data_IF_386150983420
#
_entry.id   IF_386150983420
#
_cell.length_a   1.000
_cell.length_b   1.000
_cell.length_c   1.000
_cell.angle_alpha   90.00
_cell.angle_beta   90.00
_cell.angle_gamma   90.00
#
_symmetry.space_group_name_H-M   'P 1'
#
loop_
_entity.id
_entity.type
_entity.pdbx_description
1 polymer ?
#
# COMPACT_ATOMS: atom_id res chain seq x y z
N UNK A 1 -23.44 -2.84 16.75
CA UNK A 1 -21.82 -2.01 17.02
C UNK A 1 -21.88 -1.21 15.57
N UNK A 2 -22.06 -0.07 16.05
CA UNK A 2 -21.82 1.33 14.39
C UNK A 2 -20.44 0.93 14.58
N UNK A 3 -19.93 0.19 13.38
CA UNK A 3 -18.26 0.17 13.13
C UNK A 3 -18.92 1.63 12.24
N UNK A 4 -18.55 2.20 12.51
CA UNK A 4 -18.56 3.37 11.57
C UNK A 4 -16.85 3.80 10.92
N UNK A 5 -16.21 2.98 9.79
CA UNK A 5 -15.00 3.38 9.24
C UNK A 5 -14.42 4.83 9.78
N UNK A 6 -13.74 4.85 10.56
CA UNK A 6 -13.21 6.09 11.27
C UNK A 6 -12.07 6.63 10.14
N UNK A 7 -12.14 7.75 9.94
CA UNK A 7 -11.48 8.17 8.76
C UNK A 7 -9.95 8.37 8.90
N UNK A 8 -8.87 7.99 8.75
CA UNK A 8 -7.70 8.19 9.20
C UNK A 8 -7.01 9.29 9.44
N UNK A 9 -6.43 9.58 10.14
CA UNK A 9 -5.44 10.92 10.31
C UNK A 9 -4.01 10.77 9.36
N UNK A 10 -3.36 9.64 9.49
CA UNK A 10 -2.39 9.05 9.46
C UNK A 10 -2.46 7.86 8.35
N UNK A 11 -1.95 8.05 7.21
CA UNK A 11 -2.11 6.61 6.23
C UNK A 11 -0.34 6.82 5.57
N UNK A 12 0.30 5.18 5.86
CA UNK A 12 1.33 4.94 4.94
C UNK A 12 1.11 4.76 3.59
N UNK A 13 2.28 5.23 2.65
CA UNK A 13 1.72 4.61 1.46
C UNK A 13 2.85 3.87 1.38
N UNK A 14 2.92 2.97 0.59
CA UNK A 14 4.10 2.20 0.30
C UNK A 14 4.19 1.87 -1.65
N UNK A 15 5.17 2.54 -2.12
CA UNK A 15 5.52 2.92 -3.15
C UNK A 15 6.59 2.87 -3.88
N UNK A 16 6.97 3.34 -5.01
CA UNK A 16 8.27 3.10 -5.63
C UNK A 16 8.99 4.36 -5.05
N UNK A 17 10.28 4.70 -5.56
CA UNK A 17 10.84 6.08 -4.59
C UNK A 17 10.33 6.96 -5.99
N UNK A 18 10.45 6.51 -7.05
CA UNK A 18 9.66 7.42 -8.31
C UNK A 18 8.09 7.86 -7.87
N UNK A 19 7.57 7.22 -7.32
CA UNK A 19 6.11 7.35 -6.86
C UNK A 19 6.01 7.95 -5.62
N UNK A 20 7.00 8.13 -5.26
CA UNK A 20 7.07 9.18 -3.37
C UNK A 20 6.96 10.23 -4.23
N UNK A 21 8.25 10.32 -5.06
CA UNK A 21 8.87 11.83 -5.45
C UNK A 21 7.94 12.56 -6.17
N UNK A 22 7.55 11.78 -6.59
CA UNK A 22 6.12 12.59 -7.67
C UNK A 22 4.71 12.85 -6.68
N UNK A 23 5.07 12.47 -5.42
CA UNK A 23 4.10 13.27 -4.52
C UNK A 23 2.61 12.97 -4.54
N UNK A 24 2.08 12.20 -5.85
CA UNK A 24 0.61 12.00 -5.95
C UNK A 24 -0.13 11.82 -4.93
N UNK A 25 0.14 10.45 -4.11
CA UNK A 25 -0.77 9.99 -2.79
C UNK A 25 -0.79 11.15 -1.82
N UNK A 26 0.30 11.60 -1.71
CA UNK A 26 0.98 12.62 -0.86
C UNK A 26 -0.15 14.12 -0.92
N UNK A 27 -0.01 14.29 -1.82
CA UNK A 27 -1.09 15.59 -2.55
C UNK A 27 -2.36 15.70 -2.35
N UNK A 28 -2.97 14.64 -2.47
CA UNK A 28 -4.05 13.94 -2.65
C UNK A 28 -4.91 13.58 -1.08
N UNK A 29 -4.03 13.41 -0.67
CA UNK A 29 -4.27 12.70 1.00
C UNK A 29 -4.19 13.94 1.90
N UNK A 30 -3.29 14.73 1.79
CA UNK A 30 -3.02 16.08 2.41
C UNK A 30 -4.42 17.67 1.65
N UNK A 31 -5.19 16.84 0.59
CA UNK A 31 -6.40 18.17 0.76
C UNK A 31 -7.40 17.51 1.01
N UNK A 32 -7.29 16.05 1.81
CA UNK A 32 -8.13 15.88 2.67
C UNK A 32 -8.03 15.59 4.02
N UNK A 33 -6.74 16.76 4.41
CA UNK A 33 -6.66 16.66 6.35
C UNK A 33 -6.20 15.37 6.46
N UNK A 34 -5.53 14.61 5.93
CA UNK A 34 -4.48 13.32 6.00
C UNK A 34 -3.22 13.16 6.15
N UNK A 35 -2.73 12.97 7.18
CA UNK A 35 -1.26 12.89 6.81
C UNK A 35 -0.06 11.90 6.43
N UNK A 36 0.60 11.80 5.61
CA UNK A 36 1.23 10.67 4.95
C UNK A 36 2.73 10.46 5.62
N UNK A 37 2.59 9.54 5.97
CA UNK A 37 3.86 8.16 6.18
C UNK A 37 4.59 7.77 5.48
N UNK A 38 5.80 8.18 4.97
CA UNK A 38 6.50 7.60 3.94
C UNK A 38 7.44 6.63 4.16
N UNK A 39 8.02 6.06 3.32
CA UNK A 39 9.43 4.98 4.28
C UNK A 39 10.76 5.64 4.21
N UNK A 40 11.52 5.40 4.32
CA UNK A 40 12.79 5.62 4.81
C UNK A 40 13.57 5.50 3.14
N UNK A 41 14.78 6.20 2.63
CA UNK A 41 15.21 5.69 1.54
C UNK A 41 16.26 4.42 2.38
N UNK A 42 16.47 4.00 3.26
CA UNK A 42 17.33 3.00 3.72
C UNK A 42 16.04 1.62 3.88
N UNK A 43 14.72 1.84 4.28
CA UNK A 43 13.73 0.86 4.29
C UNK A 43 13.55 0.16 2.70
N UNK A 44 13.15 1.42 1.73
CA UNK A 44 13.39 1.26 0.30
C UNK A 44 14.24 0.16 0.11
N UNK A 45 15.61 0.79 0.40
CA UNK A 45 16.49 -0.07 -0.73
C UNK A 45 16.89 -1.45 0.37
N UNK A 46 16.56 -1.61 1.57
CA UNK A 46 16.14 -2.94 2.42
C UNK A 46 15.22 -3.64 2.29
N UNK A 47 14.04 -3.51 2.01
CA UNK A 47 12.86 -3.87 1.98
C UNK A 47 11.80 -4.00 0.60
N UNK A 48 11.42 -3.11 0.38
CA UNK A 48 10.26 -2.63 -0.91
C UNK A 48 11.05 -2.89 -1.86
N UNK A 49 12.69 -2.70 -2.52
CA UNK A 49 12.88 -3.10 -3.58
C UNK A 49 13.78 -5.10 -4.12
N UNK A 50 13.84 -5.48 -3.02
CA UNK A 50 13.90 -6.74 -2.81
C UNK A 50 12.78 -6.91 -2.42
N UNK A 51 11.73 -6.93 -2.05
CA UNK A 51 10.47 -7.62 -1.88
C UNK A 51 9.66 -7.55 -3.57
N UNK A 52 9.71 -6.43 -4.28
CA UNK A 52 8.96 -6.31 -5.50
C UNK A 52 10.20 -6.99 -6.05
N UNK A 53 11.45 -7.25 -6.40
CA UNK A 53 11.76 -7.93 -7.02
C UNK A 53 11.63 -9.32 -6.55
N UNK A 54 11.61 -9.41 -5.45
CA UNK A 54 11.39 -11.10 -5.25
C UNK A 54 9.57 -11.45 -5.78
N UNK A 55 8.92 -10.62 -5.61
CA UNK A 55 7.31 -10.80 -6.28
C UNK A 55 7.69 -10.77 -7.37
N UNK A 56 8.27 -10.22 -8.63
CA UNK A 56 8.45 -10.31 -9.99
C UNK A 56 9.12 -11.32 -10.16
N UNK A 57 9.98 -12.45 -9.38
CA UNK A 57 10.60 -13.28 -9.92
C UNK A 57 9.94 -14.37 -9.63
N UNK A 58 8.65 -14.99 -9.32
CA UNK A 58 7.56 -15.53 -8.39
C UNK A 58 7.92 -16.23 -6.99
N UNK A 59 8.83 -15.62 -6.03
CA UNK A 59 9.20 -15.66 -4.75
C UNK A 59 8.19 -14.78 -3.55
N UNK A 60 6.93 -15.52 -4.18
CA UNK A 60 5.60 -14.30 -3.40
C UNK A 60 6.32 -14.70 -1.97
N UNK A 61 6.52 -15.43 -1.10
CA UNK A 61 6.32 -15.69 0.08
C UNK A 61 8.23 -14.42 0.31
N UNK A 62 9.13 -14.64 0.28
CA UNK A 62 9.70 -13.79 0.16
C UNK A 62 9.84 -12.44 0.37
N UNK A 63 9.28 -11.87 -1.15
CA UNK A 63 8.55 -10.37 -1.01
C UNK A 63 7.48 -10.14 0.18
N UNK A 64 7.20 -11.36 0.49
CA UNK A 64 6.09 -10.66 1.60
C UNK A 64 6.59 -10.44 3.26
N UNK A 65 7.43 -11.83 3.29
CA UNK A 65 8.17 -10.69 4.00
C UNK A 65 8.80 -9.64 4.63
N UNK A 66 9.81 -9.27 3.15
CA UNK A 66 10.30 -7.95 3.01
C UNK A 66 9.42 -6.47 3.08
N UNK A 67 8.54 -7.24 2.15
CA UNK A 67 7.21 -5.75 2.40
C UNK A 67 6.47 -6.27 3.70
N UNK A 68 6.76 -7.18 4.49
CA UNK A 68 5.38 -6.77 5.91
C UNK A 68 6.50 -6.22 7.00
N UNK A 69 7.96 -6.19 6.85
CA UNK A 69 8.67 -5.44 7.10
C UNK A 69 8.77 -4.01 7.38
N UNK A 70 8.30 -3.54 6.05
CA UNK A 70 8.45 -2.02 5.68
C UNK A 70 6.83 -1.46 6.16
N UNK A 71 6.05 -2.68 5.75
CA UNK A 71 4.88 -2.37 6.34
C UNK A 71 4.40 -1.70 7.52
N UNK A 72 5.39 -2.87 8.52
CA UNK A 72 5.32 -2.92 9.76
C UNK A 72 5.83 -1.45 10.42
N UNK A 73 6.94 -1.01 9.69
CA UNK A 73 7.53 0.27 10.36
C UNK A 73 6.92 1.61 9.98
N UNK A 74 5.92 1.60 9.00
CA UNK A 74 5.11 2.74 8.68
C UNK A 74 4.29 2.49 10.01
N UNK A 75 3.38 1.47 10.20
CA UNK A 75 2.21 1.37 11.68
C UNK A 75 3.51 1.76 12.91
N UNK A 76 4.30 0.89 12.93
CA UNK A 76 4.98 1.84 14.25
C UNK A 76 5.36 3.20 13.94
N UNK A 77 5.46 3.69 13.00
CA UNK A 77 5.40 5.42 12.99
C UNK A 77 4.00 6.54 13.01
N UNK A 78 2.98 5.46 13.33
CA UNK A 78 1.77 5.58 13.37
C UNK A 78 0.80 5.99 12.48
N UNK A 79 1.04 5.21 11.04
CA UNK A 79 -0.02 4.86 10.35
C UNK A 79 -1.15 4.10 10.71
N UNK A 80 -2.19 4.78 10.72
CA UNK A 80 -3.87 3.82 10.77
C UNK A 80 -3.82 2.96 9.66
N UNK A 81 -3.98 3.26 8.45
CA UNK A 81 -4.22 2.23 7.24
C UNK A 81 -2.53 2.46 6.13
N UNK A 82 -3.15 1.55 5.31
CA UNK A 82 -1.76 1.45 4.49
C UNK A 82 -2.38 1.38 2.91
N UNK A 83 -1.91 2.76 2.36
CA UNK A 83 -1.98 2.11 0.41
C UNK A 83 -0.57 1.49 0.24
N UNK A 84 -1.29 0.43 -0.74
CA UNK A 84 -0.77 -0.52 -1.49
C UNK A 84 0.20 0.27 -2.52
N UNK A 85 0.83 1.03 -3.18
CA UNK A 85 0.79 2.42 -4.32
C UNK A 85 1.86 1.12 -5.33
N UNK A 86 1.88 -0.04 -5.21
CA UNK A 86 2.73 -0.85 -6.18
C UNK A 86 2.16 -2.03 -6.02
N UNK A 87 2.08 -2.33 -7.68
CA UNK A 87 1.30 -3.70 -7.35
C UNK A 87 1.74 -5.09 -7.76
N UNK A 88 2.62 -5.05 -7.23
CA UNK A 88 3.64 -6.60 -6.61
C UNK A 88 3.06 -6.25 -5.08
N UNK A 89 2.64 -5.46 -3.95
CA UNK A 89 2.76 -5.42 -2.71
C UNK A 89 1.58 -6.36 -2.45
N UNK A 90 0.48 -6.14 -2.95
CA UNK A 90 -0.49 -7.13 -2.84
C UNK A 90 -0.51 -8.26 -2.18
N UNK A 91 -0.18 -8.98 -3.59
CA UNK A 91 -0.24 -10.40 -3.80
C UNK A 91 1.01 -10.84 -2.79
N UNK A 92 1.77 -10.34 -2.34
CA UNK A 92 3.08 -10.81 -1.65
C UNK A 92 2.62 -10.63 -0.18
N UNK A 93 1.79 -9.90 0.06
CA UNK A 93 1.45 -9.37 1.67
C UNK A 93 0.32 -10.64 1.84
N UNK A 94 -0.97 -11.19 0.79
CA UNK A 94 -1.32 -12.01 0.80
C UNK A 94 -0.85 -13.59 0.96
N UNK A 95 0.35 -13.79 0.43
CA UNK A 95 0.93 -15.02 0.41
C UNK A 95 1.70 -15.27 1.25
N UNK A 96 1.99 -14.27 2.55
CA UNK A 96 2.23 -14.59 3.83
C UNK A 96 1.05 -14.23 4.71
N UNK A 97 0.06 -14.36 4.37
CA UNK A 97 -0.99 -13.99 5.28
C UNK A 97 -0.86 -12.78 6.29
N UNK A 98 -0.44 -11.49 6.03
CA UNK A 98 -0.24 -10.60 6.68
C UNK A 98 -0.97 -10.06 7.40
N UNK A 99 -0.97 -10.08 8.88
CA UNK A 99 -2.65 -9.89 10.12
C UNK A 99 -2.97 -8.55 9.74
N UNK A 100 -2.28 -7.50 9.11
CA UNK A 100 -3.01 -6.29 9.10
C UNK A 100 -3.64 -5.83 7.74
N UNK A 101 -3.54 -7.67 6.60
CA UNK A 101 -4.11 -6.96 5.18
C UNK A 101 -6.06 -6.08 5.56
N UNK A 102 -6.54 -6.29 6.72
CA UNK A 102 -7.60 -5.26 7.00
C UNK A 102 -7.69 -4.03 7.24
N UNK A 103 -6.49 -3.04 6.95
CA UNK A 103 -6.09 -2.44 7.36
C UNK A 103 -5.13 -1.42 6.14
N UNK A 104 -5.21 -2.09 4.95
CA UNK A 104 -4.88 -1.81 3.72
C UNK A 104 -5.79 -1.52 2.48
N UNK A 105 -5.20 -0.64 1.56
CA UNK A 105 -5.91 -0.36 0.54
C UNK A 105 -5.39 -0.65 -0.99
N UNK A 106 -5.58 -1.59 -1.57
CA UNK A 106 -5.41 -1.90 -3.26
C UNK A 106 -5.75 -0.61 -4.09
N UNK A 107 -5.08 0.45 -4.56
CA UNK A 107 -5.25 0.92 -5.57
C UNK A 107 -5.47 0.29 -6.56
N UNK A 108 -4.97 -0.55 -7.08
CA UNK A 108 -4.85 -1.80 -8.15
C UNK A 108 -6.60 -2.46 -8.84
N UNK A 109 -6.89 -3.14 -7.33
CA UNK A 109 -8.09 -3.14 -6.95
C UNK A 109 -9.33 -2.36 -7.26
N UNK A 110 -9.29 -1.19 -6.47
CA UNK A 110 -9.86 -0.48 -6.91
C UNK A 110 -10.27 0.50 -8.20
N UNK A 111 -9.25 0.32 -8.67
CA UNK A 111 -8.93 0.44 -10.54
C UNK A 111 -9.86 -0.31 -11.14
N UNK A 112 -9.24 -1.30 -11.06
CA UNK A 112 -10.48 -2.87 -11.34
C UNK A 112 -11.72 -3.06 -11.50
N UNK A 113 -12.08 -2.93 -10.23
CA UNK A 113 -13.48 -2.31 -9.97
C UNK A 113 -14.08 -1.56 -10.70
N UNK A 114 -13.37 -0.06 -10.92
CA UNK A 114 -14.20 1.17 -11.62
C UNK A 114 -13.96 0.58 -12.97
N UNK A 115 -12.73 0.12 -13.92
CA UNK A 115 -12.72 -0.29 -14.82
C UNK A 115 -14.40 -1.19 -15.15
N UNK A 116 -14.74 -2.37 -14.49
CA UNK A 116 -15.45 -3.09 -14.42
C UNK A 116 -17.00 -2.81 -14.94
N UNK A 117 -17.37 -1.45 -13.23
CA UNK A 117 -18.85 -0.56 -13.65
C UNK A 117 -18.68 0.25 -15.07
N UNK A 118 -17.84 0.63 -15.45
CA UNK A 118 -17.71 1.83 -16.33
C UNK A 118 -18.13 0.81 -17.44
N UNK A 119 -17.56 -0.43 -17.81
CA UNK A 119 -18.03 -1.31 -18.56
C UNK A 119 -19.44 -1.51 -18.02
N UNK A 120 -19.81 -1.84 -17.74
CA UNK A 120 -21.18 -2.31 -17.77
C UNK A 120 -21.99 -1.34 -18.16
N UNK A 121 -21.84 0.42 -17.35
CA UNK A 121 -22.83 1.29 -17.14
C UNK A 121 -22.70 1.87 -19.37
N UNK A 122 -21.68 1.21 -19.75
CA UNK A 122 -21.50 2.09 -21.10
C UNK A 122 -22.36 0.43 -22.11
N UNK A 123 -22.85 0.05 -22.13
CA UNK A 123 -23.47 -1.40 -22.31
C UNK A 123 -25.50 -1.15 -22.25
#
# INVERSE_FOLDING_TARGET
>A
MNDACVRPEWVGVIATQGTLEAGWYQHRLAQQDIEVVVPTEEELTQWFVPGCYAVKRGALKEGGEWLSLQANALFARGAQKLVLACTEVPVALEAVNAPFRHLTFDPAQALAERCSQLWQITR
#
